data_IF_127444846565
#
_entry.id   IF_127444846565
#
_cell.length_a   1.000
_cell.length_b   1.000
_cell.length_c   1.000
_cell.angle_alpha   90.00
_cell.angle_beta   90.00
_cell.angle_gamma   90.00
#
_symmetry.space_group_name_H-M   'P 1'
#
loop_
_entity.id
_entity.type
_entity.pdbx_description
1 polymer ?
#
# COMPACT_ATOMS: atom_id res chain seq x y z
N UNK A 1 -81.43 13.31 5.01
CA UNK A 1 -80.61 14.58 5.16
C UNK A 1 -79.58 13.74 6.46
N UNK A 2 -78.15 13.86 6.42
CA UNK A 2 -77.20 13.43 7.17
C UNK A 2 -77.00 12.62 8.11
N UNK A 3 -76.43 11.09 7.35
CA UNK A 3 -75.52 10.20 8.60
C UNK A 3 -74.35 10.80 8.84
N UNK A 4 -74.48 11.27 10.21
CA UNK A 4 -72.93 11.55 10.73
C UNK A 4 -72.44 10.43 11.09
N UNK A 5 -71.08 10.57 10.83
CA UNK A 5 -69.53 9.73 11.10
C UNK A 5 -68.71 10.35 11.30
N UNK A 6 -68.72 9.95 12.65
CA UNK A 6 -67.30 9.98 13.88
C UNK A 6 -66.12 9.53 13.05
N UNK A 7 -65.43 10.79 12.88
CA UNK A 7 -64.41 10.55 12.46
C UNK A 7 -63.23 10.79 13.72
N UNK A 8 -62.55 9.75 14.33
CA UNK A 8 -61.63 9.45 15.11
C UNK A 8 -60.26 10.04 14.49
N UNK A 9 -59.61 10.85 14.78
CA UNK A 9 -58.01 11.15 14.34
C UNK A 9 -57.32 10.74 15.24
N UNK A 10 -56.03 9.37 14.97
CA UNK A 10 -55.40 9.15 16.52
C UNK A 10 -54.22 9.96 16.01
N UNK A 11 -54.00 10.63 16.26
CA UNK A 11 -52.38 11.37 15.80
C UNK A 11 -51.39 10.50 16.44
N UNK A 12 -50.72 10.02 15.70
CA UNK A 12 -49.47 8.90 15.98
C UNK A 12 -48.67 9.82 16.22
N UNK A 13 -47.72 10.43 16.91
CA UNK A 13 -46.68 10.80 16.81
C UNK A 13 -45.55 10.07 17.16
N UNK A 14 -44.96 9.84 15.74
CA UNK A 14 -43.44 9.11 15.75
C UNK A 14 -42.32 10.16 16.11
N UNK A 15 -42.05 9.51 17.28
CA UNK A 15 -40.64 10.34 17.65
C UNK A 15 -39.65 9.49 17.30
N UNK A 16 -39.06 9.90 15.70
CA UNK A 16 -37.84 9.45 14.99
C UNK A 16 -36.63 9.61 15.64
N UNK A 17 -36.88 9.30 17.30
CA UNK A 17 -35.22 9.05 17.41
C UNK A 17 -35.25 7.06 17.41
N UNK A 18 -34.70 7.19 16.00
CA UNK A 18 -34.11 5.47 15.51
C UNK A 18 -33.66 5.97 14.23
N UNK A 19 -32.55 6.52 13.88
CA UNK A 19 -31.57 5.91 13.08
C UNK A 19 -30.35 5.58 12.87
N UNK A 20 -30.41 4.57 14.06
CA UNK A 20 -29.46 3.62 14.19
C UNK A 20 -29.53 2.33 13.64
N UNK A 21 -29.68 2.56 12.26
CA UNK A 21 -29.83 0.72 11.74
C UNK A 21 -28.30 0.74 10.36
N UNK A 22 -27.35 0.35 10.20
CA UNK A 22 -27.58 -1.45 10.72
C UNK A 22 -26.00 -1.20 10.90
N UNK A 23 -25.04 -2.30 11.40
CA UNK A 23 -23.94 -2.98 10.92
C UNK A 23 -23.38 -3.17 9.48
N UNK A 24 -23.24 -1.96 9.04
CA UNK A 24 -22.35 -2.28 7.50
C UNK A 24 -21.74 -3.46 7.81
N UNK A 25 -21.44 -4.83 7.55
CA UNK A 25 -21.00 -5.94 6.96
C UNK A 25 -19.58 -4.86 6.40
N UNK A 26 -18.61 -4.96 7.39
CA UNK A 26 -17.21 -4.37 6.93
C UNK A 26 -16.19 -5.15 5.99
N UNK A 27 -16.54 -5.45 4.50
CA UNK A 27 -16.67 -6.27 3.70
C UNK A 27 -14.54 -5.56 2.93
N UNK A 28 -14.35 -4.37 4.04
CA UNK A 28 -13.14 -4.05 3.47
C UNK A 28 -12.27 -4.44 4.51
N UNK A 29 -12.43 -4.85 5.66
CA UNK A 29 -11.60 -5.70 6.32
C UNK A 29 -11.03 -7.40 6.06
N UNK A 30 -11.63 -8.02 5.18
CA UNK A 30 -11.23 -8.80 4.75
C UNK A 30 -10.32 -8.93 3.47
N UNK A 31 -9.04 -8.38 3.52
CA UNK A 31 -8.00 -9.92 2.20
C UNK A 31 -8.54 -10.86 2.77
N UNK A 32 -8.35 -11.71 1.65
CA UNK A 32 -8.24 -13.57 1.96
C UNK A 32 -7.34 -13.69 2.48
N UNK A 33 -7.23 -13.83 4.11
CA UNK A 33 -6.14 -14.75 4.68
C UNK A 33 -5.55 -15.92 4.21
N UNK A 34 -4.65 -15.66 3.68
CA UNK A 34 -3.69 -16.63 2.78
C UNK A 34 -2.93 -16.86 4.13
N UNK A 35 -3.05 -17.91 5.10
CA UNK A 35 -2.29 -18.53 6.06
C UNK A 35 -1.28 -18.75 5.36
N UNK A 36 -0.06 -18.26 5.88
CA UNK A 36 1.64 -18.90 5.93
C UNK A 36 2.15 -19.35 7.01
N UNK A 37 2.88 -20.08 6.82
CA UNK A 37 3.89 -20.36 8.28
C UNK A 37 5.05 -19.26 8.69
N UNK A 38 5.02 -18.62 9.35
CA UNK A 38 6.18 -17.13 9.73
C UNK A 38 7.47 -18.30 9.98
N UNK A 39 8.54 -17.41 9.16
CA UNK A 39 9.45 -17.68 8.98
C UNK A 39 10.39 -18.15 10.24
N UNK A 40 11.08 -19.21 10.71
CA UNK A 40 12.50 -18.66 11.56
C UNK A 40 13.00 -17.80 11.48
N UNK A 41 13.28 -16.64 12.42
CA UNK A 41 14.16 -15.35 11.63
C UNK A 41 15.29 -15.56 12.17
N UNK A 42 16.32 -15.06 11.74
CA UNK A 42 17.97 -15.26 12.33
C UNK A 42 18.14 -13.97 12.12
N UNK A 43 18.49 -13.02 12.97
CA UNK A 43 18.85 -11.71 13.44
C UNK A 43 20.46 -11.36 12.97
N UNK A 44 21.26 -12.52 12.26
CA UNK A 44 22.48 -11.81 11.72
C UNK A 44 22.39 -11.05 9.93
N UNK A 45 22.33 -9.92 9.74
CA UNK A 45 22.59 -9.03 8.82
C UNK A 45 24.00 -9.52 8.04
N UNK A 46 24.69 -9.65 8.66
CA UNK A 46 25.51 -9.94 7.92
C UNK A 46 26.15 -11.71 7.38
N UNK A 47 26.40 -12.38 6.18
CA UNK A 47 25.22 -13.40 5.92
C UNK A 47 27.14 -14.78 6.41
N UNK A 48 26.88 -14.98 6.79
CA UNK A 48 28.63 -16.11 7.05
C UNK A 48 28.65 -17.46 6.46
N UNK A 49 26.89 -18.16 7.52
CA UNK A 49 26.16 -19.26 7.13
C UNK A 49 24.78 -19.50 6.58
N UNK A 50 24.54 -20.52 6.46
CA UNK A 50 23.06 -21.11 5.73
C UNK A 50 22.15 -20.25 6.37
N UNK A 51 21.95 -20.92 8.04
CA UNK A 51 21.57 -20.02 8.70
C UNK A 51 21.26 -18.85 8.42
N UNK A 52 21.86 -18.18 8.08
CA UNK A 52 21.68 -16.36 8.32
C UNK A 52 21.18 -16.29 7.37
N UNK A 53 20.69 -16.98 6.06
CA UNK A 53 19.79 -16.65 5.18
C UNK A 53 18.57 -16.79 5.40
N UNK A 54 17.92 -17.35 6.38
CA UNK A 54 16.74 -17.56 7.30
C UNK A 54 15.96 -16.00 7.67
N UNK A 55 14.96 -16.00 6.88
CA UNK A 55 13.72 -14.78 7.22
C UNK A 55 14.14 -13.72 6.38
N UNK A 56 13.81 -12.61 6.50
CA UNK A 56 12.57 -11.97 5.39
C UNK A 56 13.60 -11.03 4.57
N UNK A 57 14.28 -10.41 2.98
CA UNK A 57 14.59 -10.11 2.63
C UNK A 57 13.88 -9.07 1.89
N UNK A 58 14.07 -7.39 1.66
CA UNK A 58 13.48 -6.60 1.16
C UNK A 58 14.06 -5.36 0.50
N UNK A 59 13.34 -5.30 -0.49
CA UNK A 59 14.01 -3.97 -1.40
C UNK A 59 13.28 -4.35 -2.88
N UNK A 60 13.52 -3.60 -3.92
CA UNK A 60 13.31 -3.67 -5.17
C UNK A 60 13.29 -4.56 -6.29
N UNK A 61 11.77 -4.38 -6.59
CA UNK A 61 11.85 -5.74 -7.60
C UNK A 61 11.15 -4.94 -8.95
N UNK A 62 12.21 -4.68 -9.78
CA UNK A 62 12.32 -3.71 -10.63
C UNK A 62 12.66 -4.36 -12.22
N UNK A 63 11.78 -3.93 -13.01
CA UNK A 63 11.81 -4.24 -14.47
C UNK A 63 13.50 -5.16 -14.67
N UNK A 64 13.63 -5.93 -15.63
CA UNK A 64 14.76 -6.09 -16.33
C UNK A 64 15.29 -6.33 -17.80
N UNK A 65 14.35 -5.11 -18.39
CA UNK A 65 14.47 -5.15 -19.89
C UNK A 65 15.43 -3.71 -20.17
N UNK A 66 16.29 -4.47 -21.00
CA UNK A 66 17.11 -2.88 -21.43
C UNK A 66 16.28 -2.44 -22.23
N UNK A 67 15.17 -1.42 -21.66
CA UNK A 67 14.54 -0.55 -22.72
C UNK A 67 15.79 0.53 -22.63
N UNK A 68 16.18 0.45 -23.60
CA UNK A 68 16.74 1.56 -24.66
C UNK A 68 15.26 2.97 -24.25
N UNK A 69 15.17 4.10 -23.76
CA UNK A 69 14.66 4.94 -23.57
C UNK A 69 14.43 5.72 -24.81
N UNK A 70 13.72 4.94 -26.18
CA UNK A 70 13.96 5.55 -27.18
C UNK A 70 12.70 6.97 -26.61
N UNK A 71 13.07 8.18 -27.24
CA UNK A 71 12.97 9.62 -26.65
C UNK A 71 11.64 9.49 -27.88
N UNK A 72 10.71 8.64 -28.31
CA UNK A 72 9.27 8.62 -28.82
C UNK A 72 8.23 8.02 -28.54
N UNK A 73 8.41 7.00 -27.95
CA UNK A 73 7.11 6.60 -27.02
C UNK A 73 6.82 7.87 -25.87
N UNK A 74 6.07 8.74 -25.49
CA UNK A 74 5.72 9.10 -24.47
C UNK A 74 5.47 8.27 -23.73
N UNK A 75 6.15 8.20 -22.98
CA UNK A 75 6.98 8.08 -21.43
C UNK A 75 5.70 8.95 -21.03
N UNK A 76 4.44 9.26 -20.25
CA UNK A 76 3.99 10.53 -19.57
C UNK A 76 4.68 10.38 -18.36
N UNK A 77 5.85 11.11 -18.38
CA UNK A 77 6.36 11.90 -17.38
C UNK A 77 5.81 12.86 -16.69
N UNK A 78 4.69 12.42 -16.64
CA UNK A 78 3.51 12.93 -15.73
C UNK A 78 3.88 12.53 -13.85
N UNK A 79 5.29 13.65 -13.87
CA UNK A 79 5.57 13.69 -12.24
C UNK A 79 4.86 12.65 -11.70
N UNK A 80 6.27 12.01 -11.00
CA UNK A 80 5.85 10.78 -10.38
C UNK A 80 4.95 9.31 -10.59
N UNK A 81 5.00 9.39 -12.40
CA UNK A 81 4.12 8.10 -12.94
C UNK A 81 5.96 7.23 -13.72
N UNK A 82 6.24 7.30 -12.34
CA UNK A 82 6.66 5.35 -13.08
C UNK A 82 5.45 4.83 -12.78
N UNK A 83 5.31 3.95 -13.65
CA UNK A 83 4.32 3.00 -14.47
C UNK A 83 4.73 2.13 -12.46
N UNK A 84 3.48 1.72 -11.89
CA UNK A 84 3.89 0.99 -10.74
C UNK A 84 4.15 -0.31 -10.86
N UNK A 85 4.10 -0.85 -12.12
CA UNK A 85 4.27 -2.17 -12.47
C UNK A 85 5.50 -2.34 -13.09
N UNK A 86 6.54 -1.11 -13.22
CA UNK A 86 7.83 -1.18 -13.54
C UNK A 86 8.75 -1.54 -12.08
N UNK A 87 8.01 -0.62 -11.20
CA UNK A 87 8.93 -0.78 -10.40
C UNK A 87 7.99 -1.56 -8.77
N UNK A 88 8.51 -2.27 -8.29
CA UNK A 88 7.57 -2.85 -6.87
C UNK A 88 8.77 -2.81 -6.05
N UNK A 89 8.11 -2.90 -4.54
CA UNK A 89 8.84 -3.44 -3.21
C UNK A 89 8.77 -5.25 -3.30
N UNK A 90 8.79 -5.81 -2.65
CA UNK A 90 9.51 -7.27 -2.50
C UNK A 90 9.46 -7.50 -1.06
N UNK A 91 9.07 -8.36 -0.21
CA UNK A 91 9.28 -9.17 0.64
C UNK A 91 9.69 -10.65 0.29
N UNK A 92 11.36 -10.98 0.30
CA UNK A 92 11.39 -12.43 -0.30
C UNK A 92 11.51 -12.75 1.13
N UNK A 93 10.53 -13.79 1.50
CA UNK A 93 10.72 -14.87 3.06
C UNK A 93 11.29 -15.91 2.43
N UNK A 94 12.89 -16.58 3.22
CA UNK A 94 13.29 -17.53 3.54
C UNK A 94 13.11 -18.37 4.64
N UNK A 95 11.84 -19.57 4.54
CA UNK A 95 11.02 -19.85 5.50
C UNK A 95 11.73 -20.92 6.60
N UNK A 96 12.00 -21.43 5.32
CA UNK A 96 13.08 -23.30 5.99
C UNK A 96 14.46 -23.10 5.09
N UNK A 97 15.13 -24.20 5.95
CA UNK A 97 16.45 -24.80 5.04
C UNK A 97 16.73 -25.98 5.58
N UNK A 98 16.52 -27.05 4.67
CA UNK A 98 17.03 -28.11 4.88
C UNK A 98 18.00 -28.89 4.37
N UNK A 99 18.99 -29.12 4.48
CA UNK A 99 20.49 -29.44 3.48
C UNK A 99 20.70 -28.09 2.35
N UNK A 100 19.55 -28.90 1.64
CA UNK A 100 20.38 -28.43 0.18
C UNK A 100 19.01 -27.79 -0.46
N UNK A 101 17.61 -27.72 0.35
CA UNK A 101 16.53 -27.67 0.34
C UNK A 101 16.05 -26.22 0.87
N UNK A 102 15.60 -25.13 -0.01
CA UNK A 102 14.87 -24.44 0.61
C UNK A 102 13.12 -24.14 0.30
N UNK A 103 12.09 -23.54 1.09
CA UNK A 103 11.24 -23.09 0.89
C UNK A 103 10.92 -22.03 1.61
N UNK A 104 10.05 -21.34 0.91
CA UNK A 104 9.67 -19.81 1.43
C UNK A 104 8.22 -19.48 0.56
N UNK A 105 8.75 -17.56 0.68
CA UNK A 105 7.58 -17.64 -0.03
C UNK A 105 7.92 -15.99 -0.41
N UNK A 106 6.86 -15.10 -1.41
CA UNK A 106 7.27 -13.83 -1.39
C UNK A 106 6.27 -13.27 -1.38
N UNK A 107 6.46 -12.01 -1.16
CA UNK A 107 5.19 -10.93 -0.82
C UNK A 107 5.27 -9.58 -1.59
N UNK A 108 4.56 -9.50 -2.93
CA UNK A 108 5.07 -8.96 -3.91
C UNK A 108 3.09 -8.56 -4.38
N UNK A 109 3.13 -6.98 -4.16
CA UNK A 109 1.43 -5.84 -4.21
C UNK A 109 0.43 -6.71 -3.59
N UNK A 110 0.85 -7.34 -2.42
CA UNK A 110 -0.46 -7.80 -0.80
C UNK A 110 -0.75 -9.24 -2.03
N UNK A 111 -0.19 -9.95 -2.69
CA UNK A 111 -0.05 -11.13 -2.98
C UNK A 111 1.18 -11.76 -2.78
N UNK A 112 0.74 -13.51 -1.86
CA UNK A 112 1.82 -14.00 -1.12
C UNK A 112 1.71 -15.60 -2.04
N UNK A 113 2.97 -15.36 -2.71
CA UNK A 113 2.97 -16.60 -3.62
C UNK A 113 4.12 -17.58 -2.57
N UNK A 114 3.79 -18.88 -2.70
CA UNK A 114 4.88 -19.79 -1.91
C UNK A 114 5.87 -20.37 -3.04
N UNK A 115 7.66 -20.55 -2.72
CA UNK A 115 8.07 -20.87 -3.22
C UNK A 115 9.03 -22.23 -2.85
N UNK A 116 9.84 -23.23 -3.71
CA UNK A 116 10.45 -24.05 -3.53
C UNK A 116 11.49 -24.07 -4.09
N UNK A 117 12.87 -24.73 -3.47
CA UNK A 117 13.72 -24.95 -4.40
C UNK A 117 15.36 -25.91 -3.68
N UNK A 118 16.50 -25.02 -4.20
CA UNK A 118 17.72 -25.45 -3.93
C UNK A 118 18.70 -24.01 -3.19
N UNK A 119 19.51 -24.49 -2.61
CA UNK A 119 20.51 -23.84 -1.80
C UNK A 119 22.20 -24.14 -1.99
N UNK A 120 22.72 -23.79 -3.05
CA UNK A 120 24.11 -24.41 -3.23
C UNK A 120 25.40 -23.42 -2.08
N UNK A 121 26.11 -23.74 -1.95
CA UNK A 121 26.96 -23.57 -1.52
C UNK A 121 28.61 -23.24 -1.22
N UNK A 122 29.20 -22.09 -1.73
CA UNK A 122 30.59 -22.34 -1.90
C UNK A 122 31.68 -21.82 -0.87
N UNK A 123 32.95 -22.22 -1.15
CA UNK A 123 33.73 -21.01 0.11
C UNK A 123 32.93 -19.50 -0.27
N UNK A 124 32.70 -19.05 -0.96
CA UNK A 124 32.99 -17.22 -1.50
C UNK A 124 31.28 -17.27 -1.25
N UNK A 125 30.11 -17.95 -1.55
CA UNK A 125 29.07 -17.29 -1.82
C UNK A 125 27.46 -18.12 -1.85
N UNK A 126 26.59 -18.08 -1.41
CA UNK A 126 25.25 -18.85 -1.35
C UNK A 126 24.48 -18.81 -2.80
N UNK A 127 24.16 -19.60 -3.50
CA UNK A 127 23.37 -19.44 -4.58
C UNK A 127 21.88 -19.84 -4.45
N UNK A 128 20.93 -19.13 -4.90
CA UNK A 128 19.56 -19.70 -4.18
C UNK A 128 18.68 -19.67 -5.74
N UNK A 129 18.36 -20.95 -5.93
CA UNK A 129 17.21 -21.20 -7.15
C UNK A 129 15.76 -21.86 -6.83
N UNK A 130 15.32 -20.74 -6.76
CA UNK A 130 13.57 -21.40 -6.63
C UNK A 130 12.41 -21.19 -7.29
N UNK A 131 11.40 -22.47 -7.10
CA UNK A 131 10.15 -21.82 -8.24
C UNK A 131 9.32 -21.64 -7.76
N UNK A 132 8.12 -21.13 -7.75
CA UNK A 132 6.59 -20.55 -7.40
C UNK A 132 5.85 -22.12 -8.46
N UNK A 133 5.03 -22.06 -7.58
CA UNK A 133 3.81 -23.05 -8.73
C UNK A 133 3.75 -23.42 -9.76
N UNK A 134 3.30 -22.37 -10.38
CA UNK A 134 3.41 -21.67 -11.82
C UNK A 134 1.51 -21.89 -12.32
N UNK A 135 0.54 -21.88 -11.11
CA UNK A 135 -0.69 -21.95 -11.73
C UNK A 135 -1.20 -20.13 -11.58
N UNK A 136 -0.25 -19.10 -11.72
CA UNK A 136 -0.58 -17.75 -12.00
C UNK A 136 0.37 -17.26 -13.04
N UNK A 137 -0.45 -16.17 -13.66
CA UNK A 137 0.22 -15.99 -14.48
C UNK A 137 1.26 -14.66 -14.38
N UNK A 138 1.57 -14.39 -12.50
CA UNK A 138 2.84 -13.49 -11.82
C UNK A 138 3.82 -14.90 -11.15
N UNK A 139 3.52 -16.11 -11.88
CA UNK A 139 4.22 -16.48 -11.06
C UNK A 139 5.63 -17.16 -11.88
N UNK A 140 6.94 -17.44 -11.39
CA UNK A 140 8.19 -17.24 -12.00
C UNK A 140 8.99 -18.33 -11.16
N UNK A 141 10.31 -17.78 -11.54
CA UNK A 141 11.42 -18.47 -10.83
C UNK A 141 12.49 -17.20 -10.45
N UNK A 142 13.10 -17.31 -9.10
CA UNK A 142 14.04 -17.18 -8.65
C UNK A 142 15.40 -17.50 -8.99
N UNK A 143 16.54 -16.81 -9.26
CA UNK A 143 17.81 -17.17 -8.84
C UNK A 143 18.07 -15.69 -8.34
N UNK A 144 18.79 -16.34 -7.02
CA UNK A 144 19.31 -14.73 -6.06
C UNK A 144 20.88 -15.86 -5.97
N UNK A 145 21.79 -14.24 -5.52
CA UNK A 145 23.39 -14.95 -4.82
C UNK A 145 23.02 -13.70 -4.01
N UNK A 146 24.18 -13.99 -3.07
CA UNK A 146 24.92 -13.32 -1.60
C UNK A 146 26.32 -13.87 -1.51
N UNK A 147 27.34 -12.88 -1.78
CA UNK A 147 28.35 -13.38 -0.90
C UNK A 147 28.57 -13.55 0.31
N UNK A 148 29.52 -14.28 0.69
CA UNK A 148 30.01 -14.51 2.27
C UNK A 148 30.67 -12.71 2.70
N UNK A 149 30.06 -12.85 3.76
CA UNK A 149 30.08 -11.59 4.79
C UNK A 149 29.52 -10.57 3.83
N UNK A 150 28.78 -10.37 2.75
CA UNK A 150 27.96 -9.44 2.25
C UNK A 150 26.63 -9.45 3.12
N UNK A 151 25.69 -8.37 2.98
CA UNK A 151 24.42 -7.65 3.26
C UNK A 151 23.40 -7.77 2.41
N UNK A 152 24.00 -7.75 0.91
CA UNK A 152 22.80 -7.29 -0.34
C UNK A 152 22.68 -8.62 -0.65
N UNK A 153 21.47 -9.14 -0.84
CA UNK A 153 21.35 -10.37 -1.88
C UNK A 153 20.33 -9.90 -3.09
N UNK A 154 21.38 -10.47 -4.26
CA UNK A 154 20.98 -9.85 -5.47
C UNK A 154 20.34 -10.97 -6.45
N UNK A 155 19.47 -10.78 -7.65
CA UNK A 155 19.34 -11.76 -8.29
C UNK A 155 18.51 -11.31 -9.26
N UNK A 156 17.75 -12.15 -9.44
CA UNK A 156 16.94 -12.38 -10.97
C UNK A 156 15.24 -13.26 -10.88
N UNK A 157 14.18 -13.13 -11.31
CA UNK A 157 13.28 -13.57 -11.93
C UNK A 157 12.75 -13.56 -13.06
N UNK A 158 12.49 -14.34 -13.27
CA UNK A 158 11.88 -14.95 -14.68
C UNK A 158 10.35 -15.09 -14.57
N UNK A 159 9.19 -14.72 -15.47
CA UNK A 159 7.63 -15.19 -15.57
C UNK A 159 7.87 -16.88 -16.44
N UNK A 160 7.13 -17.34 -15.32
CA UNK A 160 7.13 -18.63 -16.32
C UNK A 160 6.11 -18.65 -17.71
N UNK A 161 4.68 -17.64 -17.45
CA UNK A 161 4.22 -17.25 -18.37
C UNK A 161 4.50 -15.75 -19.08
N UNK A 162 5.53 -15.77 -19.58
CA UNK A 162 6.15 -14.75 -20.35
C UNK A 162 5.14 -13.44 -21.42
N UNK A 163 4.41 -14.54 -22.14
CA UNK A 163 3.49 -14.04 -23.06
C UNK A 163 1.94 -13.08 -22.40
N UNK A 164 1.55 -13.45 -20.88
CA UNK A 164 0.91 -13.15 -19.93
C UNK A 164 0.44 -11.91 -19.36
N UNK A 165 2.20 -11.67 -18.76
CA UNK A 165 2.15 -10.16 -18.19
C UNK A 165 3.39 -8.93 -18.78
N UNK A 166 3.35 -8.20 -19.01
CA UNK A 166 3.83 -6.66 -19.41
C UNK A 166 5.32 -7.27 -18.85
N UNK A 167 5.61 -7.43 -17.85
CA UNK A 167 7.17 -7.44 -16.71
C UNK A 167 7.04 -8.90 -16.42
N UNK A 168 7.84 -9.59 -17.72
CA UNK A 168 7.92 -11.01 -17.38
C UNK A 168 9.33 -11.02 -17.11
N UNK A 169 10.49 -10.43 -16.85
CA UNK A 169 11.96 -10.66 -15.95
C UNK A 169 11.84 -9.45 -15.39
N UNK A 170 12.55 -9.42 -14.02
CA UNK A 170 12.90 -8.47 -13.08
C UNK A 170 14.17 -8.72 -12.09
N UNK A 171 14.74 -7.80 -12.21
CA UNK A 171 16.30 -7.70 -10.72
C UNK A 171 15.63 -6.86 -10.15
N UNK A 172 16.20 -7.70 -9.03
CA UNK A 172 16.46 -7.58 -7.62
C UNK A 172 17.40 -7.52 -6.62
N UNK A 173 17.39 -6.73 -5.73
CA UNK A 173 18.21 -5.86 -4.94
C UNK A 173 17.84 -5.88 -3.31
N UNK A 174 18.05 -7.08 -2.63
CA UNK A 174 17.56 -7.68 -1.18
C UNK A 174 18.04 -6.91 -0.03
N UNK A 175 18.08 -6.13 1.01
CA UNK A 175 18.66 -6.37 2.12
C UNK A 175 17.61 -7.08 3.39
N UNK A 176 18.62 -7.72 3.85
CA UNK A 176 17.81 -8.38 5.21
C UNK A 176 17.02 -7.90 5.99
N UNK A 177 15.94 -7.48 6.62
CA UNK A 177 15.44 -6.98 7.54
C UNK A 177 14.44 -7.66 8.69
N UNK A 178 14.41 -7.16 9.98
CA UNK A 178 13.66 -7.57 10.99
C UNK A 178 12.63 -7.12 11.26
N UNK A 179 11.30 -8.03 11.06
CA UNK A 179 10.28 -7.16 11.04
C UNK A 179 9.93 -6.86 12.52
N UNK A 180 9.52 -5.46 12.55
CA UNK A 180 9.37 -4.72 14.58
C UNK A 180 8.17 -3.56 14.06
N UNK A 181 7.36 -4.21 15.20
CA UNK A 181 5.82 -2.98 14.95
C UNK A 181 6.66 -2.08 15.85
N UNK A 182 6.43 -0.92 15.12
CA UNK A 182 6.61 0.62 15.25
C UNK A 182 5.44 1.53 15.13
N UNK A 183 4.40 1.76 16.39
CA UNK A 183 3.58 2.54 16.43
C UNK A 183 3.63 4.01 15.88
N UNK A 184 4.97 4.34 16.01
CA UNK A 184 5.46 5.80 16.02
C UNK A 184 6.00 6.23 14.78
N UNK A 185 6.07 5.01 13.85
CA UNK A 185 6.47 5.35 12.67
C UNK A 185 5.94 6.26 11.49
N UNK A 186 6.29 7.67 11.12
CA UNK A 186 5.59 8.82 10.54
C UNK A 186 5.62 8.43 9.07
N UNK A 187 4.71 8.77 8.83
CA UNK A 187 4.57 9.60 7.13
C UNK A 187 5.29 11.04 7.06
N UNK A 188 5.97 10.94 5.84
CA UNK A 188 6.95 11.99 5.71
C UNK A 188 6.20 12.76 4.12
N UNK A 189 5.30 12.32 3.79
CA UNK A 189 4.73 12.77 2.54
C UNK A 189 3.04 12.60 2.46
N UNK A 190 2.93 13.69 1.60
CA UNK A 190 1.26 13.34 1.28
C UNK A 190 1.19 12.68 0.57
N UNK A 191 -0.12 11.78 0.58
CA UNK A 191 -1.09 10.73 -0.24
C UNK A 191 -1.17 11.55 -1.55
N UNK A 192 -1.20 11.02 -2.43
CA UNK A 192 -1.74 11.49 -3.77
C UNK A 192 -2.23 10.34 -4.79
N UNK A 193 -3.56 10.15 -4.75
CA UNK A 193 -4.17 10.13 -5.93
C UNK A 193 -3.88 10.31 -7.42
N UNK A 194 -3.23 10.12 -8.10
CA UNK A 194 -2.65 10.57 -9.36
C UNK A 194 -3.74 10.45 -10.57
N UNK A 195 -5.06 9.34 -10.16
CA UNK A 195 -5.77 9.01 -10.79
C UNK A 195 -6.79 9.71 -10.95
N UNK A 196 -6.91 10.01 -10.21
CA UNK A 196 -8.35 11.10 -9.69
C UNK A 196 -7.66 12.63 -9.46
N UNK A 197 -8.26 13.51 -10.55
CA UNK A 197 -8.14 14.79 -10.25
C UNK A 197 -9.69 15.28 -10.84
N UNK A 198 -9.36 17.17 -10.34
CA UNK A 198 -10.44 18.28 -10.98
C UNK A 198 -9.52 19.02 -11.60
N UNK A 199 -10.67 20.00 -12.42
CA UNK A 199 -9.76 20.87 -12.87
C UNK A 199 -10.30 22.10 -12.20
N UNK A 200 -9.66 23.40 -11.71
CA UNK A 200 -10.30 24.17 -10.95
C UNK A 200 -9.75 25.30 -12.07
N UNK A 201 -10.54 26.06 -12.33
CA UNK A 201 -10.29 27.48 -13.29
C UNK A 201 -10.10 28.40 -12.10
N UNK A 202 -8.76 28.68 -12.32
CA UNK A 202 -7.99 30.05 -11.74
C UNK A 202 -8.50 31.80 -12.44
N UNK A 203 -9.14 32.49 -11.96
CA UNK A 203 -9.10 33.73 -12.87
C UNK A 203 -7.62 34.93 -11.88
N UNK A 204 -7.21 35.47 -12.82
CA UNK A 204 -6.62 36.44 -12.61
C UNK A 204 -6.44 37.87 -13.30
N UNK A 205 -5.84 39.26 -12.77
CA UNK A 205 -5.96 40.52 -13.20
C UNK A 205 -4.43 40.18 -14.42
N UNK A 206 -4.70 40.78 -15.32
CA UNK A 206 -3.90 40.80 -16.59
C UNK A 206 -4.10 42.32 -17.42
N UNK A 207 -2.90 42.57 -18.01
CA UNK A 207 -3.01 43.58 -19.00
C UNK A 207 -3.12 43.39 -20.19
N UNK A 208 -4.10 43.98 -21.10
CA UNK A 208 -3.77 43.81 -22.61
C UNK A 208 -2.69 44.66 -23.11
N UNK A 209 -1.98 44.15 -24.17
CA UNK A 209 -1.24 45.00 -25.36
C UNK A 209 -1.20 46.51 -24.92
N UNK A 210 -2.20 47.17 -24.60
CA UNK A 210 -1.90 48.81 -24.55
C UNK A 210 -2.39 48.81 -23.37
N UNK A 211 -2.45 48.59 -21.72
CA UNK A 211 -2.10 48.41 -20.90
C UNK A 211 -3.46 48.39 -20.47
N UNK A 212 -4.67 47.93 -20.78
CA UNK A 212 -6.44 48.12 -20.51
C UNK A 212 -6.29 46.40 -19.48
N UNK A 213 -7.08 46.94 -18.40
CA UNK A 213 -7.54 45.76 -17.60
C UNK A 213 -7.87 44.53 -18.27
N UNK A 214 -7.30 43.49 -17.79
CA UNK A 214 -8.45 42.22 -18.39
C UNK A 214 -8.53 41.53 -17.28
N UNK A 215 -9.22 40.40 -17.17
CA UNK A 215 -9.43 39.11 -16.68
C UNK A 215 -8.98 37.96 -17.43
N UNK A 216 -7.80 37.06 -17.11
CA UNK A 216 -7.19 35.91 -17.66
C UNK A 216 -8.24 34.63 -16.43
N UNK A 217 -7.92 33.28 -17.04
CA UNK A 217 -8.24 32.27 -16.47
C UNK A 217 -7.42 31.52 -16.95
N UNK A 218 -6.62 30.53 -16.32
CA UNK A 218 -6.26 28.80 -16.75
C UNK A 218 -6.73 27.88 -15.95
N UNK A 219 -6.87 26.95 -16.37
CA UNK A 219 -7.14 25.92 -15.42
C UNK A 219 -6.11 25.35 -14.96
N UNK A 220 -5.98 24.57 -13.47
CA UNK A 220 -5.00 24.28 -12.58
C UNK A 220 -5.79 22.56 -12.02
N UNK A 221 -5.01 21.84 -12.68
CA UNK A 221 -6.03 20.68 -12.57
C UNK A 221 -4.94 20.29 -10.94
N UNK A 222 -6.32 20.06 -10.23
CA UNK A 222 -5.45 19.49 -8.51
C UNK A 222 -5.95 17.98 -8.28
N UNK A 223 -5.35 17.10 -7.60
CA UNK A 223 -5.37 15.55 -7.28
C UNK A 223 -5.63 15.16 -6.12
N UNK A 224 -6.78 14.33 -6.10
CA UNK A 224 -7.39 13.95 -5.04
C UNK A 224 -6.02 13.77 -3.74
N UNK A 225 -6.11 14.35 -2.52
CA UNK A 225 -4.94 14.03 -1.97
C UNK A 225 -5.34 14.61 -0.29
N UNK A 226 -4.45 13.93 0.65
CA UNK A 226 -4.69 14.32 1.98
C UNK A 226 -4.07 15.55 2.01
N UNK A 227 -4.58 16.45 3.30
CA UNK A 227 -3.89 17.55 4.00
C UNK A 227 -2.99 17.07 4.92
N UNK A 228 -2.22 18.63 5.78
CA UNK A 228 -1.13 18.10 6.83
C UNK A 228 -1.40 17.60 7.74
N UNK A 229 -2.82 17.61 8.08
CA UNK A 229 -3.69 17.32 9.30
C UNK A 229 -2.65 15.17 10.01
N UNK A 230 -2.42 15.21 8.82
CA UNK A 230 -2.23 13.58 8.75
C UNK A 230 -0.64 13.46 9.72
N UNK A 231 0.18 13.94 9.56
CA UNK A 231 1.38 14.53 10.10
C UNK A 231 1.86 15.16 11.56
N UNK A 232 0.09 15.18 11.88
CA UNK A 232 0.33 15.45 13.62
C UNK A 232 -0.77 14.58 14.36
N UNK A 233 -1.41 13.81 14.04
CA UNK A 233 -2.37 12.41 14.31
C UNK A 233 -1.73 11.09 14.39
N UNK A 234 -1.46 10.03 15.17
CA UNK A 234 -1.02 9.08 15.85
C UNK A 234 -2.41 8.06 16.09
N UNK A 235 -2.91 7.45 15.24
CA UNK A 235 -3.92 6.83 15.12
C UNK A 235 -3.70 5.18 15.68
N UNK A 236 -2.37 5.03 16.37
CA UNK A 236 -1.61 3.53 16.62
C UNK A 236 -1.32 3.73 18.36
N UNK A 237 -1.24 5.33 18.82
CA UNK A 237 -1.13 5.51 20.18
C UNK A 237 -2.16 6.51 20.49
N UNK A 238 -2.67 7.04 20.11
CA UNK A 238 -3.72 8.15 20.24
C UNK A 238 -5.20 7.42 20.61
N UNK A 239 -6.00 7.90 21.44
CA UNK A 239 -7.90 7.53 21.00
C UNK A 239 -8.09 8.85 20.29
N UNK A 240 -8.71 9.08 19.28
CA UNK A 240 -9.20 9.87 18.37
C UNK A 240 -10.79 10.11 19.15
N UNK A 241 -10.84 11.88 18.57
CA UNK A 241 -11.92 12.05 19.54
C UNK A 241 -12.86 12.36 18.38
N UNK A 242 -14.27 12.06 17.91
CA UNK A 242 -14.93 11.89 17.25
C UNK A 242 -14.96 14.06 16.60
N UNK A 243 -15.11 14.74 17.43
CA UNK A 243 -14.72 16.28 17.03
C UNK A 243 -13.52 16.30 15.65
N UNK A 244 -12.60 15.86 16.64
CA UNK A 244 -11.08 15.33 15.48
C UNK A 244 -11.29 14.73 13.98
N UNK A 245 -12.35 13.72 14.14
CA UNK A 245 -12.45 12.58 12.86
C UNK A 245 -13.50 13.53 12.06
N UNK A 246 -14.23 13.84 12.25
CA UNK A 246 -15.47 14.67 11.56
C UNK A 246 -14.79 16.04 10.90
N UNK A 247 -13.51 16.42 10.74
CA UNK A 247 -13.15 17.43 10.23
C UNK A 247 -11.84 17.24 9.03
N UNK A 248 -12.00 15.97 9.50
CA UNK A 248 -11.15 15.10 8.58
C UNK A 248 -11.44 15.35 7.10
N UNK A 249 -10.99 15.10 6.31
CA UNK A 249 -11.12 14.90 4.53
C UNK A 249 -10.94 13.93 4.93
N UNK A 250 -11.96 12.84 3.29
CA UNK A 250 -11.62 11.54 3.41
C UNK A 250 -10.23 11.59 2.72
N UNK A 251 -9.38 11.58 2.12
CA UNK A 251 -7.92 11.18 1.99
C UNK A 251 -6.97 11.15 3.33
N UNK A 252 -7.60 11.98 4.41
CA UNK A 252 -6.79 11.96 5.88
C UNK A 252 -7.67 10.92 6.30
N UNK A 253 -8.82 10.53 6.70
CA UNK A 253 -9.51 9.49 7.26
C UNK A 253 -8.92 8.12 6.68
N UNK A 254 -8.90 7.90 5.09
CA UNK A 254 -8.33 7.20 4.25
C UNK A 254 -6.85 6.36 4.83
N UNK A 255 -5.66 7.26 4.63
CA UNK A 255 -4.45 7.51 5.00
C UNK A 255 -4.36 7.33 6.30
N UNK A 256 -5.16 7.57 7.12
CA UNK A 256 -5.18 7.50 8.74
C UNK A 256 -5.13 6.08 9.12
N UNK A 257 -6.06 5.66 8.17
CA UNK A 257 -6.46 4.19 8.80
C UNK A 257 -5.56 3.54 8.06
N UNK A 258 -5.25 3.46 7.37
CA UNK A 258 -4.40 2.40 6.68
C UNK A 258 -2.86 2.33 7.03
N UNK A 259 -2.38 3.46 7.49
CA UNK A 259 -1.48 3.95 8.59
C UNK A 259 -1.26 2.63 9.07
N UNK A 260 -2.50 2.10 10.53
CA UNK A 260 -2.51 1.34 11.74
C UNK A 260 -1.98 -0.06 11.00
N UNK A 261 -2.77 -0.08 9.92
CA UNK A 261 -2.01 -1.52 9.09
C UNK A 261 -0.73 -1.42 8.35
N UNK A 262 -0.29 -0.47 7.98
CA UNK A 262 0.89 -0.45 7.60
C UNK A 262 1.87 -0.96 8.71
N UNK A 263 1.36 -0.34 9.76
CA UNK A 263 2.42 -0.16 10.90
C UNK A 263 2.78 -1.61 11.12
N UNK A 264 1.43 -2.36 10.93
CA UNK A 264 1.80 -3.91 11.37
C UNK A 264 2.38 -4.73 10.44
N UNK A 265 2.66 -3.98 9.23
CA UNK A 265 3.28 -4.95 7.83
C UNK A 265 2.56 -5.21 7.15
N UNK A 266 1.04 -5.11 6.94
CA UNK A 266 0.40 -5.20 6.35
C UNK A 266 0.50 -4.89 5.02
N UNK A 267 0.49 -6.13 3.73
CA UNK A 267 0.95 -5.95 2.46
C UNK A 267 -0.53 -5.36 1.71
N UNK A 268 -0.45 -4.63 1.27
CA UNK A 268 -1.89 -3.59 0.49
C UNK A 268 -1.85 -4.14 -1.02
N UNK A 269 -2.97 -4.19 -1.34
CA UNK A 269 -3.69 -4.84 -2.65
C UNK A 269 -3.76 -4.19 -3.37
N UNK A 270 -4.45 -2.86 -2.67
CA UNK A 270 -5.02 -1.24 -3.47
C UNK A 270 -3.18 -0.50 -4.29
N UNK A 271 -3.44 -0.47 -5.22
CA UNK A 271 -2.04 0.43 -6.54
C UNK A 271 -1.81 1.89 -5.23
N UNK A 272 -2.45 2.52 -5.09
CA UNK A 272 -2.73 3.51 -4.65
C UNK A 272 -2.03 3.50 -2.68
N UNK A 273 -2.18 2.90 -2.19
CA UNK A 273 -1.52 2.90 -0.77
C UNK A 273 -0.33 2.25 -1.19
N UNK A 274 -0.40 1.04 -2.07
CA UNK A 274 1.26 0.72 -2.54
C UNK A 274 2.09 1.90 -2.66
N UNK A 275 1.86 2.36 -4.05
CA UNK A 275 2.55 3.79 -4.33
C UNK A 275 2.53 4.58 -3.24
N UNK A 276 2.18 4.86 -2.11
CA UNK A 276 2.13 5.85 -1.24
C UNK A 276 3.46 4.81 -0.21
N UNK A 277 3.32 3.76 0.60
CA UNK A 277 3.66 2.93 1.57
C UNK A 277 5.32 2.93 1.24
N UNK A 278 5.22 2.30 0.28
CA UNK A 278 6.61 1.82 -0.19
C UNK A 278 7.80 2.87 -0.90
N UNK A 279 7.44 3.87 -0.60
CA UNK A 279 8.52 4.95 -0.09
C UNK A 279 8.91 5.22 1.02
N UNK A 280 8.21 4.74 2.04
CA UNK A 280 8.20 4.67 3.73
C UNK A 280 9.47 3.93 3.50
N UNK A 281 10.43 4.03 4.21
CA UNK A 281 12.04 3.32 4.55
C UNK A 281 11.74 2.26 5.78
N UNK A 282 10.69 2.70 6.53
CA UNK A 282 9.74 1.98 7.86
C UNK A 282 9.16 0.46 7.12
N UNK A 283 8.82 1.27 5.99
CA UNK A 283 7.25 0.36 5.81
C UNK A 283 7.86 -1.31 4.99
N UNK A 284 7.33 -2.39 5.71
CA UNK A 284 7.88 -3.51 5.13
C UNK A 284 6.65 -4.27 4.83
N UNK A 285 6.56 -4.85 3.68
CA UNK A 285 5.03 -5.56 3.63
C UNK A 285 5.40 -6.73 3.81
N UNK A 286 4.40 -7.63 5.12
CA UNK A 286 4.67 -8.88 5.15
C UNK A 286 3.77 -9.80 5.73
N UNK A 287 2.47 -9.46 5.84
CA UNK A 287 1.43 -10.21 6.37
C UNK A 287 0.16 -9.81 5.38
N UNK A 288 -0.43 -10.94 5.24
CA UNK A 288 -1.91 -10.59 4.47
C UNK A 288 -2.84 -10.16 5.60
N UNK A 289 -2.99 -10.70 6.80
CA UNK A 289 -3.91 -10.65 7.68
C UNK A 289 -2.79 -10.01 9.25
N UNK A 290 -3.27 -8.57 9.48
CA UNK A 290 -2.96 -8.34 11.37
C UNK A 290 -3.65 -8.03 11.99
N UNK A 291 -5.03 -8.33 11.58
CA UNK A 291 -6.19 -8.32 13.01
C UNK A 291 -6.32 -8.19 14.31
N UNK A 292 -5.62 -9.62 14.65
CA UNK A 292 -5.26 -10.06 15.67
C UNK A 292 -4.50 -9.50 16.66
N UNK A 293 -3.09 -8.75 15.75
CA UNK A 293 -2.16 -7.51 16.51
C UNK A 293 -2.65 -6.63 17.19
N UNK A 294 -3.49 -5.95 16.15
CA UNK A 294 -4.22 -4.90 16.11
C UNK A 294 -4.79 -4.29 17.54
N UNK A 295 -4.11 -3.21 18.29
CA UNK A 295 -4.77 -3.08 19.56
C UNK A 295 -5.63 -2.67 19.91
N UNK A 296 -6.05 -2.20 21.09
CA UNK A 296 -7.65 -1.78 21.92
C UNK A 296 -7.60 -0.48 20.80
N UNK A 297 -6.82 0.54 21.08
CA UNK A 297 -6.80 2.12 20.89
C UNK A 297 -6.69 1.97 19.10
N UNK A 298 -6.25 1.17 17.88
CA UNK A 298 -6.29 0.89 16.89
C UNK A 298 -7.75 0.52 16.04
N UNK A 299 -8.27 -0.32 17.22
CA UNK A 299 -9.27 -1.30 16.31
C UNK A 299 -10.72 -0.03 16.62
N UNK A 300 -10.66 0.99 18.25
CA UNK A 300 -11.73 1.65 18.47
C UNK A 300 -11.73 3.32 16.94
N UNK A 301 -10.18 3.42 16.92
CA UNK A 301 -9.65 4.36 15.73
C UNK A 301 -10.45 3.99 14.35
N UNK A 302 -9.85 2.92 14.07
CA UNK A 302 -10.49 2.29 12.78
C UNK A 302 -11.83 2.11 12.89
N UNK A 303 -12.67 1.89 13.60
CA UNK A 303 -14.14 2.15 13.36
C UNK A 303 -14.94 3.15 13.79
N UNK A 304 -14.04 4.37 14.74
CA UNK A 304 -14.43 5.20 14.14
C UNK A 304 -13.80 6.12 12.89
N UNK A 305 -13.05 5.86 12.44
CA UNK A 305 -12.05 6.35 11.36
C UNK A 305 -13.45 6.41 9.70
N UNK A 306 -13.73 4.79 9.86
CA UNK A 306 -14.52 4.05 8.90
C UNK A 306 -15.86 4.62 8.70
N UNK A 307 -16.67 5.19 9.94
CA UNK A 307 -17.82 5.40 10.35
C UNK A 307 -17.42 6.69 9.50
N UNK A 308 -16.93 7.54 9.71
CA UNK A 308 -16.76 8.67 9.13
C UNK A 308 -16.39 8.64 7.66
N UNK A 309 -15.61 8.19 6.95
CA UNK A 309 -15.41 7.98 5.80
C UNK A 309 -16.49 8.13 4.85
N UNK A 310 -17.73 7.72 5.09
CA UNK A 310 -18.73 7.70 3.83
C UNK A 310 -18.49 9.38 3.75
N UNK A 311 -18.66 9.83 4.78
CA UNK A 311 -19.28 11.99 4.53
C UNK A 311 -18.58 12.38 4.89
N UNK A 312 -17.17 11.87 4.62
CA UNK A 312 -16.06 13.03 4.73
C UNK A 312 -15.86 13.35 3.37
N UNK A 313 -15.46 15.17 3.07
CA UNK A 313 -15.14 15.37 2.06
C UNK A 313 -13.70 15.35 1.69
N UNK A 314 -14.17 15.28 0.07
CA UNK A 314 -12.72 15.12 -0.74
C UNK A 314 -11.94 16.32 -0.45
N UNK A 315 -10.66 16.24 -0.14
CA UNK A 315 -9.84 17.32 -0.73
C UNK A 315 -9.01 17.02 -2.28
N UNK A 316 -8.59 18.23 -2.61
CA UNK A 316 -7.93 18.44 -3.94
C UNK A 316 -7.02 19.51 -3.74
N UNK A 317 -5.42 19.07 -4.46
CA UNK A 317 -4.71 19.88 -4.00
C UNK A 317 -3.62 20.19 -5.41
N UNK A 318 -3.07 20.98 -5.59
CA UNK A 318 -2.16 21.40 -7.08
C UNK A 318 -0.93 20.44 -6.55
N UNK A 319 -0.17 19.71 -7.45
CA UNK A 319 1.06 19.41 -7.27
C UNK A 319 2.05 19.08 -8.52
N UNK A 320 2.75 20.61 -8.73
CA UNK A 320 3.45 20.93 -10.10
C UNK A 320 3.95 22.92 -9.40
N UNK A 321 5.24 22.82 -10.08
CA UNK A 321 5.54 23.99 -9.84
C UNK A 321 4.69 25.04 -10.88
#
# INVERSE_FOLDING_TARGET
MKKIIYFASALALFSCKDAIKTEAKNDFLIAENIKFDEPTINSNLTITAKADLLGYWVGEFIDDSDYDVNEDEEINEDFYGIDYEYRKKITFSIDKIKGDEITGHSVVSGNIQKFKGKLSETPYEFSINVKEPGNEKSDGQFALTIKKQDTLLNGKWEAFKKDQIKVNKRKLSLKKRIFEYDPNAKIEDRYVDFHKSTIKKVEYDSEDSVGNPIKESYDDEQFYTTTDTIYHINPSTEILKKELVENLSKGDVFVLRNLIFARHGFAFRDQTLRSFFDYHSWYMPVYSDVTKDLTYIEKKNIALLLRYEQNAKEYYDHFGR
#
